data_IF_738456430185
#
_entry.id   IF_738456430185
#
_cell.length_a   1.000
_cell.length_b   1.000
_cell.length_c   1.000
_cell.angle_alpha   90.00
_cell.angle_beta   90.00
_cell.angle_gamma   90.00
#
_symmetry.space_group_name_H-M   'P 1'
#
loop_
_entity.id
_entity.type
_entity.pdbx_description
1 polymer ?
2 non-polymer ?
3 non-polymer ?
4 water ?
#
# COMPACT_ATOMS: atom_id res chain seq x y z
N UNK A 19 -19.53 3.25 4.55
CA UNK A 19 -19.45 2.92 3.10
C UNK A 19 -18.41 1.85 2.78
N UNK A 20 -17.25 1.87 3.43
CA UNK A 20 -16.13 0.93 3.21
C UNK A 20 -15.47 0.62 4.55
N UNK A 21 -16.19 -0.08 5.41
CA UNK A 21 -15.83 -0.33 6.82
C UNK A 21 -15.53 -1.82 7.05
N UNK A 22 -15.90 -2.73 6.14
CA UNK A 22 -15.70 -4.20 6.33
C UNK A 22 -14.67 -4.71 5.32
N UNK A 23 -13.72 -5.51 5.79
CA UNK A 23 -12.76 -6.26 4.96
C UNK A 23 -13.28 -7.69 4.88
N UNK A 24 -13.47 -8.20 3.66
CA UNK A 24 -13.84 -9.60 3.38
C UNK A 24 -12.67 -10.30 2.69
N UNK A 25 -12.61 -11.62 2.75
CA UNK A 25 -11.71 -12.44 1.90
C UNK A 25 -12.03 -12.16 0.43
N UNK A 26 -11.05 -11.67 -0.32
CA UNK A 26 -11.18 -11.31 -1.75
C UNK A 26 -11.58 -12.54 -2.57
N UNK A 27 -11.22 -13.74 -2.12
CA UNK A 27 -11.43 -14.97 -2.94
C UNK A 27 -12.85 -15.51 -2.70
N UNK A 28 -13.41 -15.39 -1.48
CA UNK A 28 -14.69 -16.05 -1.14
C UNK A 28 -15.72 -15.10 -0.48
N UNK A 29 -15.35 -13.88 -0.07
CA UNK A 29 -16.25 -12.92 0.57
C UNK A 29 -16.43 -13.14 2.07
N UNK A 30 -15.79 -14.15 2.64
CA UNK A 30 -15.75 -14.36 4.11
C UNK A 30 -15.44 -13.02 4.80
N UNK A 31 -16.28 -12.63 5.76
CA UNK A 31 -16.06 -11.47 6.66
C UNK A 31 -14.81 -11.71 7.50
N UNK A 32 -13.85 -10.77 7.51
CA UNK A 32 -12.56 -10.94 8.23
C UNK A 32 -12.37 -9.84 9.28
N UNK A 33 -12.49 -8.57 8.93
CA UNK A 33 -12.21 -7.44 9.87
C UNK A 33 -13.00 -6.19 9.48
N UNK A 34 -12.67 -5.07 10.13
CA UNK A 34 -13.29 -3.74 9.92
C UNK A 34 -12.20 -2.69 9.81
N UNK A 35 -12.48 -1.59 9.11
CA UNK A 35 -11.57 -0.43 9.01
C UNK A 35 -11.30 0.11 10.41
N UNK A 36 -12.31 0.08 11.29
CA UNK A 36 -12.24 0.58 12.68
C UNK A 36 -11.20 -0.21 13.49
N UNK A 37 -10.85 -1.43 13.05
CA UNK A 37 -9.92 -2.32 13.81
C UNK A 37 -8.49 -2.19 13.27
N UNK A 38 -8.27 -1.30 12.31
CA UNK A 38 -6.92 -0.95 11.83
C UNK A 38 -6.08 -0.50 13.03
N UNK A 39 -4.82 -0.93 13.04
CA UNK A 39 -3.86 -0.69 14.14
C UNK A 39 -2.60 -0.05 13.56
N UNK A 40 -2.23 1.19 13.96
CA UNK A 40 -1.00 1.82 13.46
C UNK A 40 0.26 1.37 14.22
N UNK A 41 0.67 0.10 14.06
CA UNK A 41 1.87 -0.48 14.71
C UNK A 41 3.11 0.33 14.28
N UNK A 42 3.85 0.87 15.26
CA UNK A 42 5.15 1.56 15.05
C UNK A 42 5.02 2.81 14.21
N UNK A 43 3.81 3.36 14.03
CA UNK A 43 3.60 4.63 13.30
C UNK A 43 2.54 4.54 12.22
N UNK A 44 2.59 3.51 11.35
CA UNK A 44 1.63 3.36 10.21
C UNK A 44 1.08 1.93 10.19
N UNK A 45 -0.17 1.79 9.76
CA UNK A 45 -0.91 0.51 9.72
C UNK A 45 -0.43 -0.33 8.53
N UNK A 46 0.16 0.30 7.51
CA UNK A 46 0.75 -0.41 6.33
C UNK A 46 2.23 -0.69 6.60
N UNK A 47 2.59 -1.97 6.63
CA UNK A 47 3.99 -2.45 6.72
C UNK A 47 4.32 -3.26 5.47
N UNK A 48 5.29 -2.80 4.69
CA UNK A 48 5.79 -3.53 3.50
C UNK A 48 6.97 -4.38 3.98
N UNK A 49 6.81 -5.70 3.93
CA UNK A 49 7.80 -6.67 4.46
C UNK A 49 8.07 -7.71 3.38
N UNK A 50 9.22 -8.38 3.44
CA UNK A 50 9.52 -9.56 2.57
C UNK A 50 9.79 -10.77 3.47
N UNK A 51 9.37 -11.95 3.04
CA UNK A 51 9.61 -13.24 3.74
C UNK A 51 10.96 -13.77 3.26
N UNK A 52 11.46 -14.92 3.79
CA UNK A 52 12.76 -15.46 3.35
C UNK A 52 12.69 -15.93 1.89
N UNK A 53 11.49 -16.26 1.38
CA UNK A 53 11.27 -16.61 -0.04
C UNK A 53 11.36 -15.35 -0.90
N UNK A 54 11.43 -14.17 -0.29
CA UNK A 54 11.66 -12.88 -0.97
C UNK A 54 10.35 -12.33 -1.48
N UNK A 55 9.23 -12.91 -1.07
CA UNK A 55 7.88 -12.44 -1.47
C UNK A 55 7.60 -11.23 -0.60
N UNK A 56 7.30 -10.10 -1.26
CA UNK A 56 6.95 -8.81 -0.61
C UNK A 56 5.44 -8.85 -0.33
N UNK A 57 5.04 -8.37 0.84
CA UNK A 57 3.63 -8.23 1.26
C UNK A 57 3.44 -6.82 1.79
N UNK A 58 2.42 -6.13 1.28
CA UNK A 58 1.80 -4.98 1.96
C UNK A 58 0.91 -5.55 3.06
N UNK A 59 1.30 -5.42 4.32
CA UNK A 59 0.62 -6.01 5.50
C UNK A 59 -0.08 -4.87 6.23
N UNK A 60 -1.39 -5.02 6.46
CA UNK A 60 -2.21 -4.12 7.31
C UNK A 60 -2.41 -4.82 8.64
N UNK A 61 -2.09 -4.13 9.73
CA UNK A 61 -2.22 -4.63 11.12
C UNK A 61 -3.64 -4.32 11.61
N UNK A 62 -4.31 -5.35 12.13
CA UNK A 62 -5.63 -5.24 12.78
C UNK A 62 -5.49 -5.72 14.24
N UNK A 63 -6.20 -5.00 15.11
CA UNK A 63 -6.37 -5.33 16.54
C UNK A 63 -7.20 -6.60 16.68
N UNK A 64 -8.10 -6.84 15.73
CA UNK A 64 -9.12 -7.91 15.77
C UNK A 64 -9.32 -8.42 14.34
N UNK A 65 -9.67 -9.70 14.21
CA UNK A 65 -10.15 -10.30 12.94
C UNK A 65 -11.02 -11.50 13.29
N UNK A 66 -11.71 -12.07 12.30
CA UNK A 66 -12.67 -13.18 12.49
C UNK A 66 -12.74 -13.96 11.18
N UNK A 67 -13.39 -15.12 11.18
CA UNK A 67 -13.50 -16.02 10.01
C UNK A 67 -12.14 -16.47 9.49
N UNK A 68 -11.11 -16.46 10.34
CA UNK A 68 -9.78 -17.02 9.97
C UNK A 68 -9.68 -18.42 10.54
N UNK A 69 -8.69 -19.17 10.09
CA UNK A 69 -8.24 -20.46 10.68
C UNK A 69 -6.74 -20.34 10.93
N UNK A 70 -6.32 -20.32 12.19
CA UNK A 70 -4.89 -20.24 12.57
C UNK A 70 -4.34 -21.67 12.58
N UNK A 71 -3.38 -21.96 11.70
CA UNK A 71 -2.77 -23.32 11.58
C UNK A 71 -1.29 -23.24 11.95
N UNK A 72 -0.70 -24.40 12.19
CA UNK A 72 0.71 -24.53 12.59
C UNK A 72 0.91 -24.09 14.03
N UNK A 73 2.15 -24.16 14.50
CA UNK A 73 2.56 -23.71 15.85
C UNK A 73 3.03 -22.26 15.75
N UNK A 74 2.93 -21.43 16.81
CA UNK A 74 3.53 -20.10 16.79
C UNK A 74 5.05 -20.22 16.59
N UNK A 75 5.61 -19.37 15.75
CA UNK A 75 7.05 -19.34 15.42
C UNK A 75 7.54 -17.91 15.60
N UNK A 76 8.69 -17.76 16.25
CA UNK A 76 9.45 -16.49 16.35
C UNK A 76 10.37 -16.31 15.15
N UNK A 77 10.74 -17.42 14.49
CA UNK A 77 11.64 -17.44 13.32
C UNK A 77 11.11 -16.44 12.29
N UNK A 78 11.94 -15.48 11.88
CA UNK A 78 11.66 -14.53 10.76
C UNK A 78 10.49 -13.59 11.08
N UNK A 79 9.99 -13.54 12.33
CA UNK A 79 8.95 -12.56 12.72
C UNK A 79 9.41 -11.16 12.30
N UNK A 80 8.55 -10.43 11.59
CA UNK A 80 8.81 -9.05 11.13
C UNK A 80 8.66 -8.07 12.29
N UNK A 81 8.02 -8.48 13.37
CA UNK A 81 7.72 -7.60 14.53
C UNK A 81 8.44 -8.11 15.78
N UNK A 82 9.38 -7.30 16.29
CA UNK A 82 10.24 -7.62 17.46
C UNK A 82 9.33 -8.10 18.61
N UNK A 83 9.61 -9.28 19.15
CA UNK A 83 8.97 -9.79 20.37
C UNK A 83 7.61 -10.44 20.09
N UNK A 84 7.30 -10.74 18.83
CA UNK A 84 6.04 -11.43 18.47
C UNK A 84 6.35 -12.75 17.75
N UNK A 85 5.61 -13.79 18.13
CA UNK A 85 5.53 -15.08 17.41
C UNK A 85 4.33 -14.97 16.47
N UNK A 86 4.37 -15.70 15.37
CA UNK A 86 3.30 -15.69 14.36
C UNK A 86 2.85 -17.12 14.11
N UNK A 87 1.56 -17.30 13.89
CA UNK A 87 0.95 -18.51 13.29
C UNK A 87 0.30 -18.07 11.98
N UNK A 88 0.18 -19.00 11.04
CA UNK A 88 -0.40 -18.75 9.70
C UNK A 88 -1.91 -18.58 9.85
N UNK A 89 -2.45 -17.48 9.30
CA UNK A 89 -3.89 -17.18 9.27
C UNK A 89 -4.43 -17.48 7.88
N UNK A 90 -5.19 -18.57 7.74
CA UNK A 90 -5.99 -18.91 6.53
C UNK A 90 -7.39 -18.34 6.68
N UNK A 91 -8.00 -17.98 5.55
CA UNK A 91 -9.46 -17.82 5.40
C UNK A 91 -10.11 -19.12 5.90
N UNK A 92 -10.94 -19.04 6.93
CA UNK A 92 -11.74 -20.15 7.46
C UNK A 92 -12.66 -20.73 6.41
N UNK A 93 -13.00 -19.98 5.36
CA UNK A 93 -13.99 -20.40 4.35
C UNK A 93 -13.25 -21.14 3.23
N UNK A 94 -12.30 -20.48 2.56
CA UNK A 94 -11.69 -21.00 1.31
C UNK A 94 -10.24 -21.45 1.54
N UNK A 95 -9.63 -21.16 2.69
CA UNK A 95 -8.27 -21.63 3.04
C UNK A 95 -7.19 -20.82 2.35
N UNK A 96 -7.53 -19.71 1.70
CA UNK A 96 -6.58 -18.73 1.13
C UNK A 96 -5.72 -18.17 2.27
N UNK A 97 -4.43 -18.01 2.05
CA UNK A 97 -3.50 -17.46 3.07
C UNK A 97 -3.73 -15.96 3.14
N UNK A 98 -4.28 -15.45 4.23
CA UNK A 98 -4.64 -14.02 4.39
C UNK A 98 -3.59 -13.27 5.19
N UNK A 99 -2.74 -13.97 5.95
CA UNK A 99 -1.67 -13.34 6.74
C UNK A 99 -1.33 -14.16 7.96
N UNK A 100 -1.16 -13.49 9.10
CA UNK A 100 -0.61 -14.11 10.32
C UNK A 100 -1.30 -13.54 11.54
N UNK A 101 -1.49 -14.36 12.56
CA UNK A 101 -1.70 -13.90 13.95
C UNK A 101 -0.34 -13.72 14.62
N UNK A 102 -0.20 -12.63 15.36
CA UNK A 102 1.02 -12.28 16.14
C UNK A 102 0.63 -12.30 17.60
N UNK A 103 1.52 -12.81 18.45
CA UNK A 103 1.29 -13.09 19.89
C UNK A 103 2.64 -13.22 20.58
N UNK A 104 2.66 -13.16 21.92
CA UNK A 104 3.87 -13.26 22.75
C UNK A 104 4.56 -11.93 22.97
N UNK A 105 3.98 -10.83 22.45
CA UNK A 105 4.54 -9.47 22.49
C UNK A 105 3.94 -8.67 23.61
N UNK A 106 4.03 -7.34 23.51
CA UNK A 106 3.61 -6.35 24.55
C UNK A 106 3.17 -5.07 23.86
N UNK A 107 2.02 -4.53 24.26
CA UNK A 107 1.48 -3.23 23.76
C UNK A 107 1.35 -3.31 22.25
N UNK A 108 0.43 -4.16 21.71
CA UNK A 108 -0.32 -5.15 22.49
C UNK A 108 0.34 -6.53 22.49
N UNK A 109 -0.24 -7.47 23.24
CA UNK A 109 0.23 -8.88 23.33
C UNK A 109 -0.02 -9.59 21.99
N UNK A 110 -1.15 -9.32 21.33
CA UNK A 110 -1.56 -9.99 20.06
C UNK A 110 -2.06 -8.98 19.03
N UNK A 111 -1.98 -9.32 17.74
CA UNK A 111 -2.62 -8.58 16.64
C UNK A 111 -2.58 -9.45 15.39
N UNK A 112 -3.21 -8.99 14.31
CA UNK A 112 -3.18 -9.68 13.00
C UNK A 112 -2.41 -8.82 12.00
N UNK A 113 -1.56 -9.47 11.20
CA UNK A 113 -0.99 -8.90 9.98
C UNK A 113 -1.66 -9.52 8.78
N UNK A 114 -2.55 -8.79 8.12
CA UNK A 114 -3.31 -9.31 6.95
C UNK A 114 -2.74 -8.68 5.67
N UNK A 115 -2.70 -9.47 4.62
CA UNK A 115 -2.16 -9.07 3.28
C UNK A 115 -3.26 -8.27 2.57
N UNK A 116 -3.02 -6.96 2.42
CA UNK A 116 -3.97 -5.95 1.86
C UNK A 116 -4.63 -6.50 0.58
N UNK A 117 -3.86 -7.09 -0.33
CA UNK A 117 -4.29 -7.41 -1.71
C UNK A 117 -5.10 -8.70 -1.74
N UNK A 118 -5.25 -9.38 -0.58
CA UNK A 118 -6.07 -10.62 -0.46
C UNK A 118 -7.39 -10.33 0.24
N UNK A 119 -7.62 -9.08 0.61
CA UNK A 119 -8.88 -8.59 1.23
C UNK A 119 -9.62 -7.73 0.21
N UNK A 120 -10.93 -7.57 0.38
CA UNK A 120 -11.80 -6.64 -0.36
C UNK A 120 -12.51 -5.76 0.67
N UNK A 121 -12.42 -4.44 0.53
CA UNK A 121 -13.07 -3.49 1.47
C UNK A 121 -14.45 -3.12 0.92
N UNK A 122 -15.43 -2.90 1.79
CA UNK A 122 -16.80 -2.55 1.38
C UNK A 122 -17.73 -2.36 2.57
N UNK A 123 -19.02 -2.06 2.31
CA UNK A 123 -19.97 -1.75 3.39
C UNK A 123 -20.43 -2.98 4.19
N UNK B 20 6.24 7.57 -19.66
CA UNK B 20 5.38 7.99 -20.81
C UNK B 20 4.21 7.01 -20.99
N UNK B 21 3.43 6.76 -19.94
CA UNK B 21 2.50 5.61 -19.84
C UNK B 21 1.05 6.10 -19.77
N UNK B 22 0.23 5.64 -20.73
CA UNK B 22 -1.21 5.99 -20.79
C UNK B 22 -2.07 4.71 -20.66
N UNK B 23 -3.20 4.89 -19.99
CA UNK B 23 -4.28 3.90 -19.84
C UNK B 23 -5.35 4.23 -20.89
N UNK B 24 -5.67 3.27 -21.74
CA UNK B 24 -6.73 3.36 -22.76
C UNK B 24 -7.87 2.44 -22.39
N UNK B 25 -9.07 2.74 -22.88
CA UNK B 25 -10.25 1.83 -22.79
C UNK B 25 -9.87 0.51 -23.45
N UNK B 26 -9.92 -0.59 -22.72
CA UNK B 26 -9.46 -1.91 -23.25
C UNK B 26 -10.37 -2.35 -24.39
N UNK B 27 -11.61 -1.85 -24.46
CA UNK B 27 -12.59 -2.32 -25.47
C UNK B 27 -12.40 -1.55 -26.78
N UNK B 28 -12.03 -0.27 -26.75
CA UNK B 28 -11.97 0.57 -27.99
C UNK B 28 -10.68 1.38 -28.13
N UNK B 29 -9.81 1.44 -27.12
CA UNK B 29 -8.50 2.13 -27.20
C UNK B 29 -8.61 3.62 -26.94
N UNK B 30 -9.81 4.14 -26.65
CA UNK B 30 -10.02 5.52 -26.17
C UNK B 30 -8.99 5.81 -25.08
N UNK B 31 -8.24 6.91 -25.20
CA UNK B 31 -7.33 7.39 -24.12
C UNK B 31 -8.17 7.87 -22.94
N UNK B 32 -7.85 7.40 -21.74
CA UNK B 32 -8.62 7.68 -20.50
C UNK B 32 -7.76 8.42 -19.47
N UNK B 33 -6.59 7.88 -19.11
CA UNK B 33 -5.72 8.47 -18.06
C UNK B 33 -4.25 8.21 -18.34
N UNK B 34 -3.39 8.58 -17.38
CA UNK B 34 -1.92 8.46 -17.47
C UNK B 34 -1.42 7.85 -16.15
N UNK B 35 -0.30 7.12 -16.20
CA UNK B 35 0.35 6.59 -14.97
C UNK B 35 0.75 7.75 -14.07
N UNK B 36 1.14 8.88 -14.66
CA UNK B 36 1.52 10.13 -13.95
C UNK B 36 0.37 10.67 -13.10
N UNK B 37 -0.88 10.28 -13.36
CA UNK B 37 -2.08 10.77 -12.63
C UNK B 37 -2.50 9.78 -11.54
N UNK B 38 -1.75 8.70 -11.36
CA UNK B 38 -2.02 7.71 -10.27
C UNK B 38 -2.00 8.46 -8.93
N UNK B 39 -2.95 8.14 -8.06
CA UNK B 39 -3.26 8.91 -6.84
C UNK B 39 -3.29 7.94 -5.66
N UNK B 40 -2.40 8.08 -4.65
CA UNK B 40 -2.41 7.18 -3.50
C UNK B 40 -3.48 7.54 -2.44
N UNK B 41 -4.77 7.35 -2.77
CA UNK B 41 -5.89 7.60 -1.83
C UNK B 41 -5.75 6.67 -0.62
N UNK B 42 -5.69 7.24 0.59
CA UNK B 42 -5.58 6.52 1.88
C UNK B 42 -4.34 5.65 1.98
N UNK B 43 -3.31 5.88 1.16
CA UNK B 43 -2.03 5.13 1.21
C UNK B 43 -1.61 4.56 -0.13
N UNK B 44 -2.49 3.86 -0.85
CA UNK B 44 -2.16 3.18 -2.14
C UNK B 44 -3.23 3.48 -3.18
N UNK B 45 -2.82 3.53 -4.46
CA UNK B 45 -3.66 3.82 -5.63
C UNK B 45 -4.56 2.62 -5.96
N UNK B 46 -4.17 1.41 -5.55
CA UNK B 46 -4.98 0.18 -5.77
C UNK B 46 -5.87 -0.05 -4.55
N UNK B 47 -7.19 -0.02 -4.74
CA UNK B 47 -8.20 -0.43 -3.74
C UNK B 47 -9.01 -1.61 -4.31
N UNK B 48 -8.98 -2.76 -3.64
CA UNK B 48 -9.89 -3.89 -3.91
C UNK B 48 -11.14 -3.67 -3.05
N UNK B 49 -12.29 -3.46 -3.69
CA UNK B 49 -13.55 -3.05 -3.02
C UNK B 49 -14.66 -4.01 -3.47
N UNK B 50 -15.74 -4.11 -2.70
CA UNK B 50 -16.98 -4.78 -3.12
C UNK B 50 -18.14 -3.78 -3.00
N UNK B 51 -19.13 -3.89 -3.90
CA UNK B 51 -20.36 -3.06 -3.92
C UNK B 51 -21.39 -3.73 -3.04
N UNK B 52 -22.61 -3.17 -2.83
CA UNK B 52 -23.63 -3.79 -2.01
C UNK B 52 -24.12 -5.11 -2.61
N UNK B 53 -24.00 -5.27 -3.93
CA UNK B 53 -24.33 -6.54 -4.63
C UNK B 53 -23.23 -7.59 -4.36
N UNK B 54 -22.10 -7.18 -3.75
CA UNK B 54 -20.98 -8.08 -3.39
C UNK B 54 -20.10 -8.38 -4.59
N UNK B 55 -20.20 -7.57 -5.65
CA UNK B 55 -19.30 -7.66 -6.81
C UNK B 55 -18.00 -6.98 -6.40
N UNK B 56 -16.89 -7.68 -6.58
CA UNK B 56 -15.53 -7.21 -6.20
C UNK B 56 -14.93 -6.52 -7.41
N UNK B 57 -14.30 -5.36 -7.22
CA UNK B 57 -13.56 -4.61 -8.27
C UNK B 57 -12.17 -4.27 -7.76
N UNK B 58 -11.17 -4.38 -8.64
CA UNK B 58 -9.81 -3.86 -8.39
C UNK B 58 -9.74 -2.46 -8.99
N UNK B 59 -9.73 -1.44 -8.14
CA UNK B 59 -9.97 -0.03 -8.54
C UNK B 59 -8.66 0.73 -8.35
N UNK B 60 -8.19 1.38 -9.40
CA UNK B 60 -7.01 2.29 -9.40
C UNK B 60 -7.54 3.73 -9.37
N UNK B 61 -7.07 4.53 -8.41
CA UNK B 61 -7.44 5.95 -8.22
C UNK B 61 -6.51 6.83 -9.05
N UNK B 62 -7.12 7.72 -9.84
CA UNK B 62 -6.45 8.74 -10.67
C UNK B 62 -6.99 10.14 -10.36
N UNK B 63 -6.16 11.16 -10.36
CA UNK B 63 -6.56 12.56 -10.10
C UNK B 63 -7.41 13.09 -11.26
N UNK B 64 -7.07 12.67 -12.48
CA UNK B 64 -7.61 13.21 -13.74
C UNK B 64 -7.84 12.05 -14.71
N UNK B 65 -8.83 12.19 -15.58
CA UNK B 65 -9.08 11.27 -16.71
C UNK B 65 -9.73 12.09 -17.81
N UNK B 66 -10.00 11.47 -18.94
CA UNK B 66 -10.56 12.10 -20.14
C UNK B 66 -11.25 11.00 -20.94
N UNK B 67 -12.04 11.40 -21.93
CA UNK B 67 -12.75 10.48 -22.83
C UNK B 67 -13.76 9.64 -22.08
N UNK B 68 -14.16 10.04 -20.88
CA UNK B 68 -15.25 9.34 -20.13
C UNK B 68 -16.55 10.10 -20.34
N UNK B 69 -17.65 9.49 -19.94
CA UNK B 69 -18.99 10.10 -19.83
C UNK B 69 -19.51 9.79 -18.43
N UNK B 70 -19.64 10.81 -17.58
CA UNK B 70 -20.25 10.69 -16.23
C UNK B 70 -21.76 10.74 -16.36
N UNK B 71 -22.44 9.66 -16.00
CA UNK B 71 -23.92 9.54 -16.17
C UNK B 71 -24.54 9.49 -14.76
N UNK B 72 -25.78 9.96 -14.67
CA UNK B 72 -26.53 9.99 -13.41
C UNK B 72 -26.06 11.14 -12.54
N UNK B 73 -26.70 11.27 -11.38
CA UNK B 73 -26.45 12.33 -10.38
C UNK B 73 -25.47 11.77 -9.35
N UNK B 74 -24.62 12.63 -8.72
CA UNK B 74 -23.69 12.15 -7.70
C UNK B 74 -24.47 11.56 -6.52
N UNK B 75 -23.98 10.45 -5.99
CA UNK B 75 -24.57 9.74 -4.83
C UNK B 75 -23.49 9.57 -3.77
N UNK B 76 -23.83 9.84 -2.51
CA UNK B 76 -22.98 9.55 -1.34
C UNK B 76 -23.21 8.12 -0.86
N UNK B 77 -24.39 7.57 -1.14
CA UNK B 77 -24.79 6.19 -0.73
C UNK B 77 -23.67 5.22 -1.13
N UNK B 78 -23.12 4.48 -0.17
CA UNK B 78 -22.20 3.33 -0.39
C UNK B 78 -20.86 3.77 -0.97
N UNK B 79 -20.56 5.07 -1.00
CA UNK B 79 -19.22 5.57 -1.44
C UNK B 79 -18.13 4.78 -0.72
N UNK B 80 -17.17 4.25 -1.49
CA UNK B 80 -16.00 3.50 -0.97
C UNK B 80 -15.01 4.45 -0.29
N UNK B 81 -15.10 5.77 -0.55
CA UNK B 81 -14.17 6.80 -0.02
C UNK B 81 -14.93 7.81 0.84
N UNK B 82 -14.62 7.88 2.14
CA UNK B 82 -15.23 8.79 3.14
C UNK B 82 -15.26 10.21 2.57
N UNK B 83 -16.43 10.84 2.54
CA UNK B 83 -16.60 12.27 2.23
C UNK B 83 -16.61 12.54 0.74
N UNK B 84 -16.79 11.52 -0.10
CA UNK B 84 -16.89 11.69 -1.57
C UNK B 84 -18.23 11.13 -2.06
N UNK B 85 -18.87 11.87 -2.95
CA UNK B 85 -20.02 11.42 -3.77
C UNK B 85 -19.47 10.87 -5.07
N UNK B 86 -20.16 9.92 -5.69
CA UNK B 86 -19.70 9.24 -6.92
C UNK B 86 -20.80 9.29 -7.97
N UNK B 87 -20.41 9.40 -9.24
CA UNK B 87 -21.25 9.21 -10.44
C UNK B 87 -20.62 8.11 -11.28
N UNK B 88 -21.39 7.43 -12.14
CA UNK B 88 -20.88 6.31 -13.00
C UNK B 88 -20.04 6.90 -14.13
N UNK B 89 -18.83 6.37 -14.35
CA UNK B 89 -17.93 6.75 -15.47
C UNK B 89 -17.96 5.69 -16.57
N UNK B 90 -18.60 6.01 -17.71
CA UNK B 90 -18.55 5.21 -18.97
C UNK B 90 -17.46 5.76 -19.89
N UNK B 91 -16.82 4.89 -20.68
CA UNK B 91 -16.09 5.27 -21.91
C UNK B 91 -17.04 6.09 -22.79
N UNK B 92 -16.68 7.35 -23.07
CA UNK B 92 -17.40 8.25 -23.98
C UNK B 92 -17.49 7.67 -25.38
N UNK B 93 -16.53 6.82 -25.76
CA UNK B 93 -16.40 6.28 -27.14
C UNK B 93 -17.27 5.03 -27.29
N UNK B 94 -17.07 4.00 -26.47
CA UNK B 94 -17.73 2.69 -26.64
C UNK B 94 -18.79 2.42 -25.56
N UNK B 95 -18.89 3.25 -24.51
CA UNK B 95 -19.92 3.06 -23.47
C UNK B 95 -19.54 2.03 -22.41
N UNK B 96 -18.35 1.43 -22.48
CA UNK B 96 -17.86 0.43 -21.49
C UNK B 96 -17.81 1.07 -20.10
N UNK B 97 -18.26 0.38 -19.06
CA UNK B 97 -18.24 0.89 -17.66
C UNK B 97 -16.80 0.79 -17.18
N UNK B 98 -16.11 1.92 -17.00
CA UNK B 98 -14.67 1.96 -16.64
C UNK B 98 -14.49 2.26 -15.16
N UNK B 99 -15.50 2.80 -14.49
CA UNK B 99 -15.43 3.07 -13.04
C UNK B 99 -16.33 4.22 -12.64
N UNK B 100 -15.81 5.13 -11.81
CA UNK B 100 -16.62 6.15 -11.11
C UNK B 100 -15.81 7.44 -10.98
N UNK B 101 -16.50 8.57 -11.04
CA UNK B 101 -15.95 9.87 -10.58
C UNK B 101 -16.35 10.10 -9.13
N UNK B 102 -15.45 10.66 -8.34
CA UNK B 102 -15.62 11.03 -6.92
C UNK B 102 -15.47 12.54 -6.80
N UNK B 103 -16.28 13.17 -5.95
CA UNK B 103 -16.42 14.63 -5.81
C UNK B 103 -17.03 14.96 -4.45
N UNK B 104 -16.90 16.21 -4.00
CA UNK B 104 -17.47 16.72 -2.73
C UNK B 104 -16.53 16.50 -1.55
N UNK B 105 -15.31 16.04 -1.82
CA UNK B 105 -14.29 15.79 -0.79
C UNK B 105 -13.30 16.92 -0.70
N UNK B 106 -12.12 16.65 -0.15
CA UNK B 106 -11.01 17.61 0.09
C UNK B 106 -9.67 16.85 0.01
N UNK B 107 -8.69 17.40 -0.69
CA UNK B 107 -7.32 16.83 -0.79
C UNK B 107 -7.41 15.41 -1.36
N UNK B 108 -7.83 15.24 -2.63
CA UNK B 108 -8.38 16.31 -3.45
C UNK B 108 -9.92 16.39 -3.40
N UNK B 109 -10.48 17.39 -4.06
CA UNK B 109 -11.95 17.58 -4.12
C UNK B 109 -12.57 16.48 -4.98
N UNK B 110 -11.90 16.11 -6.07
CA UNK B 110 -12.39 15.14 -7.07
C UNK B 110 -11.28 14.16 -7.46
N UNK B 111 -11.67 12.96 -7.90
CA UNK B 111 -10.75 11.97 -8.51
C UNK B 111 -11.59 10.86 -9.13
N UNK B 112 -10.94 9.95 -9.85
CA UNK B 112 -11.55 8.78 -10.51
C UNK B 112 -11.10 7.49 -9.84
N UNK B 113 -12.04 6.56 -9.69
CA UNK B 113 -11.78 5.15 -9.41
C UNK B 113 -12.05 4.35 -10.67
N UNK B 114 -11.00 3.90 -11.35
CA UNK B 114 -11.12 3.15 -12.62
C UNK B 114 -10.80 1.68 -12.38
N UNK B 115 -11.52 0.81 -13.07
CA UNK B 115 -11.41 -0.67 -12.93
C UNK B 115 -10.22 -1.11 -13.77
N UNK B 116 -9.13 -1.50 -13.08
CA UNK B 116 -7.81 -1.84 -13.68
C UNK B 116 -7.99 -2.79 -14.86
N UNK B 117 -8.84 -3.80 -14.74
CA UNK B 117 -8.94 -4.93 -15.70
C UNK B 117 -9.72 -4.50 -16.96
N UNK B 118 -10.27 -3.28 -17.01
CA UNK B 118 -11.02 -2.76 -18.18
C UNK B 118 -10.19 -1.68 -18.91
N UNK B 119 -8.96 -1.47 -18.45
CA UNK B 119 -7.99 -0.54 -19.07
C UNK B 119 -6.87 -1.36 -19.71
N UNK B 120 -6.16 -0.74 -20.67
CA UNK B 120 -4.92 -1.24 -21.27
C UNK B 120 -3.84 -0.17 -21.06
N UNK B 121 -2.72 -0.53 -20.43
CA UNK B 121 -1.60 0.41 -20.21
C UNK B 121 -0.63 0.27 -21.37
N UNK B 122 0.00 1.37 -21.78
CA UNK B 122 0.84 1.40 -22.99
C UNK B 122 1.51 2.75 -23.19
N UNK B 123 2.33 2.92 -24.25
CA UNK B 123 3.03 4.17 -24.52
C UNK B 123 2.14 5.24 -25.20
N UNK B 124 2.39 6.50 -24.86
CA UNK B 124 1.77 7.70 -25.47
C UNK B 124 2.32 7.89 -26.89
N UNK C 18 13.29 -10.75 14.44
CA UNK C 18 14.47 -11.45 13.88
C UNK C 18 14.69 -11.20 12.38
N UNK C 19 13.61 -11.31 11.59
CA UNK C 19 13.64 -11.15 10.12
C UNK C 19 13.42 -9.72 9.69
N UNK C 20 13.93 -8.74 10.44
CA UNK C 20 13.95 -7.30 10.09
C UNK C 20 15.40 -6.84 9.84
N UNK C 21 16.28 -7.76 9.41
CA UNK C 21 17.75 -7.58 9.26
C UNK C 21 18.07 -6.68 8.06
N UNK C 22 17.51 -6.98 6.88
CA UNK C 22 17.80 -6.24 5.60
C UNK C 22 16.72 -5.17 5.35
N UNK C 23 17.15 -3.99 4.89
CA UNK C 23 16.29 -2.85 4.45
C UNK C 23 16.38 -2.68 2.93
N UNK C 24 15.24 -2.81 2.24
CA UNK C 24 15.14 -2.74 0.77
C UNK C 24 14.15 -1.64 0.37
N UNK C 25 14.22 -1.21 -0.90
CA UNK C 25 13.32 -0.22 -1.52
C UNK C 25 11.90 -0.78 -1.55
N UNK C 26 10.99 -0.14 -0.82
CA UNK C 26 9.53 -0.45 -0.74
C UNK C 26 8.94 -0.60 -2.16
N UNK C 27 9.35 0.23 -3.11
CA UNK C 27 8.65 0.35 -4.41
C UNK C 27 9.09 -0.77 -5.36
N UNK C 28 10.30 -1.32 -5.19
CA UNK C 28 10.92 -2.26 -6.16
C UNK C 28 11.81 -3.34 -5.51
N UNK C 29 12.06 -3.27 -4.20
CA UNK C 29 12.81 -4.31 -3.47
C UNK C 29 14.33 -4.17 -3.57
N UNK C 30 14.85 -3.14 -4.24
CA UNK C 30 16.32 -2.84 -4.32
C UNK C 30 16.94 -2.87 -2.92
N UNK C 31 18.01 -3.65 -2.72
CA UNK C 31 18.78 -3.71 -1.45
C UNK C 31 19.43 -2.36 -1.18
N UNK C 32 19.30 -1.83 0.05
CA UNK C 32 19.82 -0.50 0.45
C UNK C 32 20.81 -0.63 1.61
N UNK C 33 20.39 -1.17 2.76
CA UNK C 33 21.22 -1.25 4.00
C UNK C 33 20.83 -2.46 4.86
N UNK C 34 21.67 -2.76 5.86
CA UNK C 34 21.56 -3.93 6.78
C UNK C 34 21.44 -3.42 8.23
N UNK C 35 21.02 -4.28 9.17
CA UNK C 35 20.98 -3.99 10.63
C UNK C 35 22.39 -3.59 11.09
N UNK C 36 23.34 -4.50 10.96
CA UNK C 36 24.77 -4.34 11.37
C UNK C 36 25.29 -2.95 10.96
N UNK C 37 24.87 -2.43 9.79
CA UNK C 37 25.21 -1.05 9.34
C UNK C 37 24.28 -0.07 10.07
N UNK C 49 12.07 12.98 13.22
CA UNK C 49 12.45 14.30 12.65
C UNK C 49 11.20 14.95 12.02
N UNK C 50 11.22 16.28 11.86
CA UNK C 50 10.15 17.10 11.25
C UNK C 50 10.76 18.31 10.55
N UNK C 51 10.31 18.58 9.32
CA UNK C 51 10.72 19.75 8.50
C UNK C 51 9.95 21.00 8.96
N UNK C 59 12.65 8.28 10.00
CA UNK C 59 13.99 8.73 9.51
C UNK C 59 15.09 7.89 10.18
N UNK C 60 15.72 7.00 9.41
CA UNK C 60 16.75 6.03 9.87
C UNK C 60 18.15 6.46 9.39
N UNK C 61 19.17 6.22 10.22
CA UNK C 61 20.59 6.60 9.98
C UNK C 61 21.48 5.35 9.97
N UNK C 62 21.94 4.96 8.78
CA UNK C 62 22.96 3.89 8.58
C UNK C 62 24.30 4.55 8.28
N UNK C 63 25.41 3.89 8.65
CA UNK C 63 26.79 4.33 8.36
C UNK C 63 27.12 4.05 6.88
N UNK C 64 26.87 2.82 6.41
CA UNK C 64 27.10 2.39 5.00
C UNK C 64 25.74 2.06 4.36
N UNK C 65 25.63 2.25 3.04
CA UNK C 65 24.43 1.92 2.24
C UNK C 65 24.81 1.73 0.76
N UNK C 66 24.07 0.87 0.06
CA UNK C 66 24.24 0.59 -1.38
C UNK C 66 22.91 0.79 -2.12
N UNK C 67 22.95 0.69 -3.45
CA UNK C 67 21.78 0.58 -4.34
C UNK C 67 21.11 1.91 -4.61
N UNK C 68 21.69 3.00 -4.10
CA UNK C 68 21.12 4.36 -4.21
C UNK C 68 21.78 5.10 -5.37
N UNK C 69 21.20 6.23 -5.77
CA UNK C 69 21.85 7.22 -6.66
C UNK C 69 21.60 8.62 -6.07
N UNK C 70 22.68 9.40 -5.89
CA UNK C 70 22.68 10.66 -5.09
C UNK C 70 22.54 11.85 -6.03
N UNK C 73 23.47 18.25 -5.23
CA UNK C 73 24.56 19.03 -4.59
C UNK C 73 24.20 19.30 -3.13
N UNK C 74 25.16 19.15 -2.18
CA UNK C 74 24.88 19.28 -0.75
C UNK C 74 24.07 20.53 -0.37
N UNK C 75 23.13 20.37 0.58
CA UNK C 75 22.20 21.44 1.03
C UNK C 75 21.99 21.33 2.55
N UNK C 80 18.84 18.52 8.47
CA UNK C 80 18.66 18.77 9.93
C UNK C 80 20.02 18.68 10.63
N UNK C 81 20.58 17.48 10.71
CA UNK C 81 21.72 17.08 11.57
C UNK C 81 22.82 18.13 11.52
N UNK C 82 23.18 18.68 12.69
CA UNK C 82 24.12 19.82 12.86
C UNK C 82 25.52 19.42 12.35
N UNK C 83 26.11 20.25 11.48
CA UNK C 83 27.47 20.09 10.95
C UNK C 83 27.53 19.23 9.71
N UNK C 84 26.38 18.82 9.18
CA UNK C 84 26.24 17.92 8.01
C UNK C 84 25.48 18.62 6.89
N UNK C 85 25.88 18.35 5.65
CA UNK C 85 25.17 18.77 4.42
C UNK C 85 24.57 17.54 3.74
N UNK C 86 23.33 17.64 3.28
CA UNK C 86 22.54 16.50 2.74
C UNK C 86 22.48 16.60 1.21
N UNK C 87 22.42 15.45 0.52
CA UNK C 87 22.09 15.31 -0.92
C UNK C 87 20.95 14.30 -1.08
N UNK C 88 20.02 14.55 -2.02
CA UNK C 88 18.84 13.67 -2.28
C UNK C 88 19.35 12.29 -2.71
N UNK C 89 18.81 11.22 -2.13
CA UNK C 89 19.24 9.82 -2.32
C UNK C 89 18.12 8.99 -2.94
N UNK C 90 18.17 8.72 -4.25
CA UNK C 90 17.12 7.96 -4.97
C UNK C 90 17.42 6.47 -4.94
N UNK C 91 16.40 5.66 -5.17
CA UNK C 91 16.56 4.22 -5.48
C UNK C 91 17.23 4.10 -6.85
N UNK C 92 18.46 3.56 -6.87
CA UNK C 92 19.24 3.27 -8.09
C UNK C 92 18.44 2.46 -9.10
N UNK C 93 17.55 1.59 -8.62
CA UNK C 93 16.80 0.64 -9.45
C UNK C 93 15.53 1.28 -10.04
N UNK C 94 14.70 2.01 -9.26
CA UNK C 94 13.37 2.49 -9.75
C UNK C 94 13.21 4.01 -9.67
N UNK C 95 14.07 4.72 -8.93
CA UNK C 95 14.07 6.20 -8.88
C UNK C 95 13.22 6.75 -7.74
N UNK C 96 12.42 5.89 -7.09
CA UNK C 96 11.69 6.21 -5.83
C UNK C 96 12.63 6.92 -4.83
N UNK C 97 12.19 8.07 -4.29
CA UNK C 97 12.96 8.87 -3.30
C UNK C 97 13.03 8.14 -1.96
N UNK C 98 14.24 7.75 -1.53
CA UNK C 98 14.45 6.85 -0.35
C UNK C 98 15.06 7.62 0.84
N UNK C 99 15.48 8.87 0.67
CA UNK C 99 16.03 9.69 1.77
C UNK C 99 17.19 10.58 1.31
N UNK C 100 18.29 10.58 2.08
CA UNK C 100 19.41 11.53 1.96
C UNK C 100 20.72 10.92 2.45
N UNK C 101 21.83 11.37 1.86
CA UNK C 101 23.22 11.14 2.33
C UNK C 101 23.71 12.43 2.97
N UNK C 102 24.33 12.32 4.13
CA UNK C 102 24.85 13.45 4.95
C UNK C 102 26.38 13.41 4.88
N UNK C 103 27.02 14.58 4.79
CA UNK C 103 28.48 14.72 4.62
C UNK C 103 28.93 16.04 5.27
N UNK C 104 30.22 16.11 5.66
CA UNK C 104 30.84 17.32 6.23
C UNK C 104 31.19 17.15 7.69
N UNK C 105 30.36 16.42 8.45
CA UNK C 105 30.46 16.32 9.93
C UNK C 105 31.66 15.51 10.40
N UNK C 106 31.65 15.17 11.69
CA UNK C 106 32.68 14.32 12.37
C UNK C 106 31.99 13.41 13.38
N UNK C 107 32.55 12.21 13.61
CA UNK C 107 32.05 11.17 14.55
C UNK C 107 30.56 10.93 14.34
N UNK C 108 30.08 10.49 13.15
CA UNK C 108 30.92 10.22 11.98
C UNK C 108 31.05 11.35 10.95
N UNK C 109 31.88 11.15 9.92
CA UNK C 109 32.19 12.14 8.85
C UNK C 109 30.95 12.35 7.97
N UNK C 110 30.57 11.34 7.18
CA UNK C 110 29.37 11.29 6.31
C UNK C 110 28.47 10.13 6.75
N UNK C 111 27.17 10.12 6.36
CA UNK C 111 26.19 9.06 6.72
C UNK C 111 24.89 9.19 5.87
N UNK C 112 24.02 8.17 5.92
CA UNK C 112 22.76 8.07 5.13
C UNK C 112 21.52 8.15 6.03
N UNK C 113 20.63 9.09 5.72
CA UNK C 113 19.35 9.26 6.42
C UNK C 113 18.19 8.85 5.53
N UNK C 114 17.52 7.75 5.87
CA UNK C 114 16.52 7.06 5.00
C UNK C 114 15.13 7.11 5.64
N UNK C 115 14.09 7.33 4.82
CA UNK C 115 12.64 7.42 5.23
C UNK C 115 12.15 5.99 5.53
N UNK C 116 11.58 5.78 6.71
CA UNK C 116 11.17 4.43 7.22
C UNK C 116 10.11 3.82 6.29
N UNK C 117 9.09 4.59 5.87
CA UNK C 117 7.91 4.05 5.14
C UNK C 117 8.15 4.14 3.62
N UNK C 118 9.40 4.38 3.22
CA UNK C 118 9.89 4.19 1.83
C UNK C 118 10.70 2.90 1.76
N UNK C 119 10.81 2.15 2.86
CA UNK C 119 11.64 0.93 2.96
C UNK C 119 10.76 -0.29 3.28
N UNK C 120 11.20 -1.47 2.82
CA UNK C 120 10.72 -2.81 3.24
C UNK C 120 11.82 -3.47 4.06
N UNK C 121 11.47 -4.28 5.04
CA UNK C 121 12.45 -5.09 5.82
C UNK C 121 12.05 -6.56 5.78
N UNK C 122 13.06 -7.42 5.93
CA UNK C 122 12.93 -8.89 5.90
C UNK C 122 14.26 -9.55 6.20
N UNK C 123 14.32 -10.89 6.22
CA UNK C 123 15.50 -11.62 6.67
C UNK C 123 16.70 -11.49 5.73
N UNK C 124 17.91 -11.49 6.32
CA UNK C 124 19.21 -11.49 5.63
C UNK C 124 19.64 -12.94 5.38
X LIG D 1 -11.65 -16.96 1.45
X LIG E 1 -14.19 2.41 -25.08
X LIG F 1 -18.66 3.23 -4.92
X LIG F 1 -19.04 3.23 -6.37
X LIG F 1 -20.42 2.67 -6.63
X LIG F 1 -20.52 1.26 -6.04
X LIG F 1 -22.94 1.34 -5.31
X LIG F 1 -22.31 -0.02 -7.26
X LIG F 1 -21.79 -1.22 -9.29
X LIG F 1 -21.39 -0.38 -8.26
X LIG F 1 -20.06 1.21 -4.58
X LIG F 1 -20.41 0.35 -3.80
X LIG F 1 -19.22 2.23 -4.15
X LIG F 1 -17.93 4.05 -4.43
X LIG F 1 -21.93 0.80 -6.23
X LIG F 1 -23.07 -1.70 -9.35
X LIG F 1 -23.98 -1.35 -8.37
X LIG F 1 -23.61 -0.51 -7.33
X LIG G 1 13.25 1.15 -6.08
#
# INVERSE_FOLDING_TARGET
>A
AMPLDAGGQNSTQMVLAPGASIFRCRQCGQTISRRDWLLPMGGDHEHVVFNPAGMIFRVWCFSLAQGLRLIGAPSGEFSWFKGYDWTIALCGQCGSHLGWHYEGGSQPQTFFGLIKDRLAEGPAD
>B
AMPLDAGGQNSTQMVLAPGASIFRCRQCGQTISRRDWLLPMGGDHEHVVFNPAGMIFRVWCFSLAQGLRLIGAPSGEFSWFKGYDWTIALCGQCGSHLGWHYEGGSQPQTFFGLIKDRLAEGPAD
>C
AMPLDAGGQNSTQMVLAPGASIFRCRQCGQTISRRDWLLPMGGDHEHVVFNPAGMIFRVWCFSLAQGLRLIGAPSGEFSWFKGYDWTIALCGQCGSHLGWHYEGGSQPQTFFGLIKDRLAEGPAD
>D hetero
1 ZN ZN
>E hetero
1 ZN ZN
>F hetero
1 A1IW5 C1 C2 C3 C4 C5 C6 C10 C11 C12 O2 N2 O1 N1 C9 C8 C7
>G hetero
1 ZN ZN
#
